data_IF_153674124607
#
_entry.id   IF_153674124607
#
_cell.length_a   1.000
_cell.length_b   1.000
_cell.length_c   1.000
_cell.angle_alpha   90.00
_cell.angle_beta   90.00
_cell.angle_gamma   90.00
#
_symmetry.space_group_name_H-M   'P 1'
#
loop_
_entity.id
_entity.type
_entity.pdbx_description
1 polymer ?
#
# COMPACT_ATOMS: atom_id res chain seq x y z
N UNK A 1 -8.13 4.56 -17.59
CA UNK A 1 -9.24 4.45 -18.76
C UNK A 1 -10.12 4.49 -18.35
N UNK A 2 -10.93 5.29 -19.35
CA UNK A 2 -12.98 5.40 -18.84
C UNK A 2 -13.52 4.29 -18.52
N UNK A 3 -14.91 4.69 -18.29
CA UNK A 3 -15.76 4.00 -18.31
C UNK A 3 -16.13 2.55 -19.44
N UNK A 4 -15.79 1.41 -19.63
CA UNK A 4 -16.27 0.37 -20.56
C UNK A 4 -14.92 0.42 -21.41
N UNK A 5 -14.18 1.26 -20.91
CA UNK A 5 -12.59 0.99 -21.48
C UNK A 5 -11.97 -0.31 -21.09
N UNK A 6 -10.86 -1.23 -22.24
CA UNK A 6 -10.30 -2.14 -21.66
C UNK A 6 -8.80 -1.90 -21.30
N UNK A 7 -8.43 -2.20 -20.73
CA UNK A 7 -7.10 -2.20 -19.72
C UNK A 7 -6.05 -3.73 -19.82
N UNK A 8 -4.86 -3.66 -19.96
CA UNK A 8 -4.19 -5.21 -19.90
C UNK A 8 -3.39 -4.85 -18.56
N UNK A 9 -2.87 -5.80 -17.73
CA UNK A 9 -2.12 -5.49 -16.67
C UNK A 9 -1.09 -6.86 -17.02
N UNK A 10 0.43 -6.32 -16.95
CA UNK A 10 1.29 -7.42 -17.16
C UNK A 10 1.67 -7.22 -15.68
N UNK A 11 2.29 -8.94 -15.29
CA UNK A 11 3.38 -8.57 -13.87
C UNK A 11 4.24 -9.80 -13.98
N UNK A 12 5.15 -9.54 -13.27
CA UNK A 12 6.51 -10.51 -13.30
C UNK A 12 7.38 -10.41 -12.05
N UNK A 13 8.12 -11.54 -11.39
CA UNK A 13 8.91 -11.50 -10.21
C UNK A 13 9.73 -10.63 -11.17
N UNK A 14 10.41 -9.50 -10.34
CA UNK A 14 11.34 -9.21 -10.71
C UNK A 14 12.79 -9.12 -10.03
N UNK A 15 12.71 -9.76 -8.52
CA UNK A 15 13.81 -10.33 -7.71
C UNK A 15 13.39 -11.35 -6.42
N UNK A 16 14.20 -11.66 -6.25
CA UNK A 16 13.87 -13.30 -5.13
C UNK A 16 15.26 -13.07 -3.79
N UNK A 17 14.92 -12.58 -3.10
CA UNK A 17 15.46 -13.23 -1.79
C UNK A 17 15.34 -13.82 -0.97
N UNK A 18 15.67 -14.09 0.37
CA UNK A 18 15.25 -15.44 1.10
C UNK A 18 14.10 -15.40 1.71
N UNK A 19 13.80 -14.51 1.71
CA UNK A 19 11.98 -14.07 2.80
C UNK A 19 11.77 -13.28 1.84
N UNK A 20 11.70 -12.66 1.04
CA UNK A 20 11.07 -11.81 -0.35
C UNK A 20 11.05 -11.88 -2.07
N UNK A 21 9.93 -11.95 -1.93
CA UNK A 21 9.92 -11.78 -4.20
C UNK A 21 9.32 -10.10 -4.08
N UNK A 22 9.62 -9.74 -4.88
CA UNK A 22 9.72 -8.30 -5.83
C UNK A 22 8.73 -8.69 -7.10
N UNK A 23 8.01 -7.97 -7.05
CA UNK A 23 6.76 -8.16 -8.21
C UNK A 23 6.58 -7.23 -8.96
N UNK A 24 6.59 -6.83 -10.37
CA UNK A 24 6.39 -5.18 -10.92
C UNK A 24 5.01 -5.59 -11.72
N UNK A 25 4.83 -4.66 -11.97
CA UNK A 25 3.18 -4.16 -12.81
C UNK A 25 3.00 -3.36 -13.81
N UNK A 26 2.82 -3.49 -15.24
CA UNK A 26 2.74 -2.54 -15.89
C UNK A 26 0.92 -2.46 -16.19
N UNK A 27 0.41 -1.46 -16.26
CA UNK A 27 -0.89 -1.42 -16.57
C UNK A 27 -0.74 -0.11 -18.28
N UNK A 28 -1.19 -1.39 -19.04
CA UNK A 28 -1.53 -0.28 -20.50
C UNK A 28 -3.02 -0.02 -20.75
N UNK A 29 -3.31 0.75 -21.42
CA UNK A 29 -4.58 1.19 -21.82
C UNK A 29 -4.96 0.05 -23.44
N UNK A 30 -6.09 0.50 -23.75
CA UNK A 30 -6.14 -0.47 -24.82
C UNK A 30 -5.55 -0.55 -26.45
N UNK A 31 -5.32 0.96 -26.35
CA UNK A 31 -4.52 0.89 -27.25
C UNK A 31 -2.45 0.73 -27.21
N UNK A 32 -2.24 0.14 -26.05
CA UNK A 32 -1.06 -0.60 -25.99
C UNK A 32 0.43 0.85 -24.83
N UNK A 33 -0.78 2.34 -24.89
CA UNK A 33 -0.14 3.56 -24.11
C UNK A 33 -0.34 2.87 -22.49
N UNK A 34 0.82 3.20 -21.93
CA UNK A 34 0.86 2.60 -20.68
C UNK A 34 0.84 3.85 -19.78
N UNK A 35 -0.14 3.26 -18.85
CA UNK A 35 -0.64 4.32 -18.04
C UNK A 35 -0.52 4.02 -16.35
N UNK A 36 0.02 2.97 -16.38
CA UNK A 36 0.77 3.07 -14.71
C UNK A 36 1.68 1.69 -14.38
N UNK A 37 2.11 2.05 -13.70
CA UNK A 37 3.02 1.22 -12.98
C UNK A 37 2.88 1.14 -11.27
N UNK A 38 3.06 -0.58 -11.16
CA UNK A 38 2.95 -0.68 -9.62
C UNK A 38 4.70 -1.85 -9.29
N UNK A 39 5.03 -1.65 -7.98
CA UNK A 39 6.12 -2.87 -7.43
C UNK A 39 5.30 -3.10 -6.22
N UNK A 40 5.44 -4.59 -5.96
CA UNK A 40 4.86 -5.03 -4.70
C UNK A 40 5.97 -5.96 -4.13
N UNK A 41 6.13 -5.87 -3.09
CA UNK A 41 6.86 -6.81 -2.30
C UNK A 41 6.39 -7.86 -1.19
N UNK A 42 6.30 -8.98 -1.50
CA UNK A 42 5.77 -10.38 -0.93
C UNK A 42 6.52 -11.43 -0.28
N UNK A 43 6.12 -11.52 0.61
CA UNK A 43 6.19 -12.95 1.94
C UNK A 43 5.60 -13.86 1.86
N UNK A 44 6.38 -15.10 1.57
CA UNK A 44 5.54 -16.30 2.20
C UNK A 44 5.63 -16.63 3.23
N UNK A 45 4.22 -16.70 4.07
CA UNK A 45 3.98 -16.89 5.48
C UNK A 45 3.29 -18.39 5.35
N UNK A 46 3.87 -19.21 6.46
CA UNK A 46 3.41 -20.78 6.80
C UNK A 46 2.04 -20.49 7.46
N UNK A 47 1.52 -20.96 7.04
CA UNK A 47 -0.11 -20.54 7.64
C UNK A 47 -0.70 -21.44 8.92
N UNK A 48 -0.08 -22.34 8.96
CA UNK A 48 -0.01 -23.19 10.87
C UNK A 48 0.79 -22.28 11.80
N UNK A 49 2.39 -21.77 11.10
CA UNK A 49 3.25 -21.28 12.26
C UNK A 49 3.14 -19.84 12.24
N UNK A 50 2.92 -19.08 11.29
CA UNK A 50 2.69 -17.85 10.65
C UNK A 50 3.80 -17.09 11.27
N UNK A 51 4.87 -18.03 10.62
CA UNK A 51 6.46 -18.23 10.43
C UNK A 51 6.70 -17.60 8.48
N UNK A 52 7.83 -16.72 8.73
CA UNK A 52 8.37 -16.30 6.75
C UNK A 52 8.74 -17.05 6.54
N UNK A 53 8.33 -18.02 5.44
CA UNK A 53 8.74 -19.28 4.75
C UNK A 53 10.38 -18.61 4.10
N UNK A 54 11.27 -19.52 3.94
CA UNK A 54 12.89 -18.88 2.78
C UNK A 54 11.99 -19.78 1.48
N UNK A 55 11.57 -18.62 0.64
CA UNK A 55 11.26 -18.72 -0.93
C UNK A 55 12.78 -19.10 -1.67
N UNK A 56 13.70 -19.13 -0.91
CA UNK A 56 15.10 -19.29 -1.64
C UNK A 56 15.19 -20.80 -2.02
N UNK A 57 14.46 -21.75 -1.22
CA UNK A 57 14.21 -23.03 -1.33
C UNK A 57 13.15 -23.71 -2.62
N UNK A 58 12.74 -22.70 -2.85
CA UNK A 58 11.68 -22.99 -4.47
C UNK A 58 12.50 -22.88 -5.59
N UNK A 59 13.37 -23.59 -5.98
CA UNK A 59 14.67 -24.08 -7.01
C UNK A 59 13.88 -23.43 -8.63
N UNK A 60 12.76 -23.70 -8.57
CA UNK A 60 12.17 -23.39 -9.92
C UNK A 60 11.73 -21.55 -10.07
N UNK A 61 11.27 -20.85 -8.79
CA UNK A 61 10.86 -19.27 -8.77
C UNK A 61 11.75 -18.63 -9.56
N UNK A 62 13.25 -19.10 -9.73
CA UNK A 62 14.23 -18.23 -9.62
C UNK A 62 13.79 -17.72 -11.76
N UNK A 63 13.74 -18.89 -12.26
CA UNK A 63 13.42 -19.30 -13.83
C UNK A 63 11.97 -18.43 -14.04
N UNK A 64 11.47 -17.68 -13.22
CA UNK A 64 10.25 -17.09 -13.67
C UNK A 64 10.75 -15.77 -13.57
N UNK A 65 12.20 -15.29 -13.31
CA UNK A 65 12.48 -14.03 -13.42
C UNK A 65 12.91 -13.81 -14.79
N UNK A 66 12.16 -12.71 -15.42
CA UNK A 66 12.70 -12.43 -16.74
C UNK A 66 13.59 -11.52 -16.96
N UNK A 67 15.12 -11.20 -17.97
CA UNK A 67 15.66 -9.90 -18.13
C UNK A 67 14.88 -8.72 -18.63
N UNK A 68 14.43 -8.35 -17.56
CA UNK A 68 13.73 -6.87 -17.60
C UNK A 68 13.84 -5.79 -16.31
N UNK A 69 14.02 -4.94 -16.50
CA UNK A 69 14.26 -3.72 -15.54
C UNK A 69 12.78 -3.22 -15.16
N UNK A 70 13.41 -3.30 -13.45
CA UNK A 70 11.61 -2.61 -13.13
C UNK A 70 11.39 -1.41 -13.27
N UNK A 71 10.42 -1.22 -13.62
CA UNK A 71 9.49 -0.01 -13.67
C UNK A 71 9.34 1.25 -12.68
N UNK A 72 9.79 1.11 -11.79
CA UNK A 72 9.56 1.69 -10.89
C UNK A 72 11.10 1.56 -9.52
N UNK A 73 10.98 2.69 -9.00
CA UNK A 73 11.75 2.32 -7.66
C UNK A 73 11.70 1.30 -6.66
N UNK A 74 12.38 1.26 -6.33
CA UNK A 74 12.52 0.63 -4.46
C UNK A 74 11.41 1.37 -3.75
N UNK A 75 10.29 0.99 -3.13
CA UNK A 75 9.69 1.71 -1.79
C UNK A 75 10.85 2.56 -0.95
N UNK A 76 10.52 3.93 -0.83
CA UNK A 76 11.13 4.47 0.31
C UNK A 76 11.05 3.42 1.77
N UNK A 77 11.84 3.82 2.44
CA UNK A 77 12.09 3.51 4.24
C UNK A 77 10.50 4.51 4.48
N UNK A 78 9.45 4.01 4.65
CA UNK A 78 8.29 4.79 5.60
C UNK A 78 8.81 5.38 6.81
N UNK A 79 8.65 6.40 7.14
CA UNK A 79 9.30 6.66 8.86
C UNK A 79 7.69 7.06 9.84
N UNK A 80 7.87 6.80 10.98
CA UNK A 80 6.48 7.09 12.04
C UNK A 80 6.49 9.09 11.88
N UNK A 81 4.85 9.17 11.80
CA UNK A 81 4.69 10.31 12.21
C UNK A 81 5.17 11.05 13.30
N UNK A 82 5.94 11.80 13.56
CA UNK A 82 6.61 12.22 15.25
C UNK A 82 4.91 13.10 15.27
N UNK A 83 4.20 12.57 16.07
CA UNK A 83 3.26 13.22 17.36
C UNK A 83 4.03 14.67 18.08
N UNK A 84 3.04 15.46 17.69
CA UNK A 84 3.41 16.94 18.52
C UNK A 84 3.22 16.29 20.20
N UNK A 85 4.48 17.16 21.33
CA UNK A 85 4.58 16.26 22.32
C UNK A 85 2.91 17.50 23.24
N UNK A 86 2.82 16.92 24.26
CA UNK A 86 1.69 17.24 25.34
C UNK A 86 1.78 18.82 25.51
N UNK A 87 1.21 20.13 25.08
CA UNK A 87 1.32 21.31 25.22
C UNK A 87 1.86 22.04 23.96
N UNK A 88 2.70 21.47 22.77
CA UNK A 88 2.93 21.71 21.89
C UNK A 88 2.07 21.89 20.81
N UNK A 89 2.26 23.51 20.04
CA UNK A 89 1.65 23.79 18.39
C UNK A 89 1.59 22.57 17.43
N UNK A 90 -0.28 22.57 17.14
CA UNK A 90 -0.09 21.48 16.10
C UNK A 90 0.25 21.86 14.90
N UNK A 91 1.26 20.94 14.18
CA UNK A 91 2.19 21.96 12.59
C UNK A 91 0.86 22.13 11.67
N UNK A 92 1.29 22.82 11.23
CA UNK A 92 0.41 23.13 9.93
C UNK A 92 0.21 21.73 8.96
N UNK A 93 -0.74 21.32 8.53
CA UNK A 93 -0.88 20.24 7.62
C UNK A 93 -1.01 18.64 8.50
N UNK A 94 -0.81 18.65 9.79
CA UNK A 94 -1.40 17.51 10.11
C UNK A 94 -2.95 17.56 10.80
N UNK A 95 -3.03 16.15 10.36
CA UNK A 95 -4.37 15.78 11.11
C UNK A 95 -4.87 14.54 11.50
N UNK A 96 -5.47 14.31 12.36
CA UNK A 96 -5.50 13.46 12.93
C UNK A 96 -7.27 12.80 12.90
N UNK A 97 -7.83 11.28 12.33
CA UNK A 97 -8.89 11.41 12.21
C UNK A 97 -8.57 9.51 12.56
N UNK A 98 -10.04 9.26 13.98
CA UNK A 98 -10.10 7.73 14.33
C UNK A 98 -11.58 7.13 13.90
N UNK A 99 -11.21 5.70 13.57
CA UNK A 99 -11.96 5.03 12.81
C UNK A 99 -11.97 3.82 13.62
N UNK A 100 -13.08 2.95 13.44
CA UNK A 100 -13.30 1.47 13.81
C UNK A 100 -13.80 0.70 12.73
N UNK A 101 -12.57 -0.28 12.45
CA UNK A 101 -13.30 -0.90 11.09
C UNK A 101 -14.74 -1.66 11.56
N UNK A 102 -15.48 -1.69 10.31
CA UNK A 102 -16.55 -2.28 10.34
C UNK A 102 -16.30 -3.56 9.25
N UNK A 103 -17.67 -4.21 9.80
CA UNK A 103 -17.89 -6.04 9.13
C UNK A 103 -17.62 -5.73 7.70
N UNK A 104 -17.53 -4.70 6.60
CA UNK A 104 -17.49 -4.20 5.58
C UNK A 104 -16.51 -4.41 4.72
N UNK A 105 -15.28 -4.20 6.05
CA UNK A 105 -13.77 -3.63 5.65
C UNK A 105 -13.16 -5.09 6.12
N UNK A 106 -14.10 -5.89 6.38
CA UNK A 106 -13.43 -7.97 7.06
C UNK A 106 -13.48 -8.40 5.40
N UNK A 107 -12.10 -9.38 4.96
CA UNK A 107 -12.29 -9.85 4.41
C UNK A 107 -12.36 -11.79 4.88
N UNK A 108 -11.92 -12.51 4.24
CA UNK A 108 -12.12 -13.67 4.25
C UNK A 108 -11.41 -14.54 4.82
N UNK A 109 -10.45 -14.06 5.38
CA UNK A 109 -9.53 -14.46 6.13
C UNK A 109 -9.56 -13.96 7.72
N UNK A 110 -10.53 -12.91 7.88
CA UNK A 110 -10.98 -11.90 8.89
C UNK A 110 -10.19 -11.10 9.50
N UNK A 111 -9.27 -10.22 8.67
CA UNK A 111 -8.35 -9.29 8.22
C UNK A 111 -8.93 -8.09 7.88
N UNK A 112 -8.62 -6.89 7.92
CA UNK A 112 -9.30 -5.97 7.18
C UNK A 112 -8.37 -6.26 5.86
N UNK A 113 -9.37 -5.71 5.23
CA UNK A 113 -8.83 -5.57 3.50
C UNK A 113 -8.10 -4.64 3.23
N UNK A 114 -6.78 -5.18 2.58
CA UNK A 114 -5.54 -3.90 1.66
C UNK A 114 -6.51 -2.82 1.58
N UNK A 115 -7.45 -2.53 0.63
CA UNK A 115 -8.08 -1.96 0.09
C UNK A 115 -8.61 -1.09 0.81
N UNK A 116 -9.27 -1.47 2.31
CA UNK A 116 -9.54 -0.40 3.01
C UNK A 116 -9.11 0.50 3.79
N UNK A 117 -7.82 0.01 3.76
CA UNK A 117 -6.59 1.23 4.13
C UNK A 117 -6.43 2.07 3.47
N UNK A 118 -6.41 1.63 2.36
CA UNK A 118 -6.08 2.84 1.07
C UNK A 118 -7.70 3.69 0.83
N UNK A 119 -8.75 2.71 1.44
CA UNK A 119 -10.01 3.92 1.07
C UNK A 119 -10.40 4.94 2.05
N UNK A 120 -9.75 4.55 3.48
CA UNK A 120 -9.54 5.08 4.57
C UNK A 120 -8.78 6.22 4.22
N UNK A 121 -7.67 6.60 3.63
CA UNK A 121 -7.11 7.17 3.39
C UNK A 121 -7.41 8.57 2.54
N UNK A 122 -7.94 8.27 1.53
CA UNK A 122 -8.49 8.53 0.36
C UNK A 122 -9.40 9.47 0.80
N UNK A 123 -10.68 8.94 1.68
CA UNK A 123 -11.45 9.54 1.80
C UNK A 123 -10.84 10.65 2.88
N UNK A 124 -9.90 11.27 3.42
CA UNK A 124 -9.50 12.17 4.02
C UNK A 124 -9.27 13.71 2.89
N UNK A 125 -9.65 13.42 1.81
CA UNK A 125 -10.26 14.68 1.05
C UNK A 125 -11.36 14.61 0.16
N UNK A 126 -11.81 15.95 -0.16
CA UNK A 126 -13.06 16.17 -1.01
C UNK A 126 -12.82 15.45 -1.96
N UNK A 127 -14.08 15.47 -3.08
CA UNK A 127 -14.22 15.34 -4.26
C UNK A 127 -13.58 16.03 -4.96
N UNK A 128 -13.84 17.73 -4.80
CA UNK A 128 -13.15 18.92 -5.42
C UNK A 128 -11.67 18.65 -5.56
N UNK A 129 -10.81 18.25 -4.06
CA UNK A 129 -10.09 18.25 -4.22
C UNK A 129 -8.92 17.03 -4.81
N UNK A 130 -10.27 16.30 -5.18
CA UNK A 130 -9.62 14.90 -6.15
C UNK A 130 -9.55 15.23 -7.47
N UNK A 131 -10.75 15.89 -7.78
CA UNK A 131 -10.96 16.54 -9.21
C UNK A 131 -9.93 17.52 -9.25
N UNK A 132 -9.26 18.43 -8.40
CA UNK A 132 -8.26 19.35 -8.69
C UNK A 132 -6.66 18.89 -9.08
N UNK A 133 -6.87 17.53 -8.64
CA UNK A 133 -5.24 16.98 -7.69
C UNK A 133 -5.02 15.37 -8.57
N UNK A 134 -4.26 15.32 -8.87
CA UNK A 134 -3.90 13.95 -9.95
C UNK A 134 -2.94 12.99 -8.65
N UNK A 135 -3.17 12.29 -7.91
CA UNK A 135 -2.21 11.36 -7.43
C UNK A 135 -1.45 10.81 -8.29
N UNK A 136 -0.08 11.06 -8.09
CA UNK A 136 1.05 10.27 -9.30
C UNK A 136 1.91 9.46 -8.84
N UNK A 137 1.96 9.38 -7.16
CA UNK A 137 3.23 8.21 -6.08
C UNK A 137 2.36 8.03 -5.45
N UNK A 138 2.32 6.64 -4.80
CA UNK A 138 1.20 5.80 -3.77
C UNK A 138 2.48 5.07 -3.19
N UNK A 139 3.05 5.19 -2.17
CA UNK A 139 3.57 4.00 -1.48
C UNK A 139 2.55 3.96 -0.09
N UNK A 140 2.76 2.20 0.32
CA UNK A 140 1.87 1.85 1.31
C UNK A 140 2.64 0.37 1.89
N UNK A 141 2.82 0.66 3.30
CA UNK A 141 3.52 -0.51 4.29
C UNK A 141 2.46 -0.94 4.99
N UNK A 142 1.86 -2.53 5.23
CA UNK A 142 1.52 -3.22 6.22
C UNK A 142 2.69 -3.70 7.10
N UNK A 143 2.31 -3.11 7.94
CA UNK A 143 3.20 -3.39 9.34
C UNK A 143 2.34 -4.60 10.21
N UNK A 144 1.00 -4.28 10.65
CA UNK A 144 0.17 -5.12 11.35
C UNK A 144 -1.26 -5.03 10.56
N UNK A 145 -1.94 -6.40 11.18
CA UNK A 145 -3.16 -6.58 10.66
C UNK A 145 -4.14 -6.23 11.33
N UNK A 146 -4.80 -5.30 11.13
CA UNK A 146 -6.34 -4.59 11.95
C UNK A 146 -7.59 -6.19 11.60
N UNK A 147 -8.37 -6.12 12.79
CA UNK A 147 -9.67 -7.08 12.68
C UNK A 147 -10.83 -5.62 13.06
N UNK A 148 -11.93 -6.78 12.89
CA UNK A 148 -13.61 -6.51 12.95
C UNK A 148 -13.11 -5.27 14.48
N UNK A 149 -14.03 -4.31 14.94
CA UNK A 149 -14.24 -3.51 15.72
C UNK A 149 -12.91 -2.58 16.59
N UNK A 150 -12.02 -3.41 16.09
CA UNK A 150 -10.87 -2.31 16.46
C UNK A 150 -10.75 -0.99 16.08
N UNK A 151 -10.28 -0.20 16.70
CA UNK A 151 -10.29 1.31 16.65
C UNK A 151 -8.93 1.66 16.02
N UNK A 152 -8.56 2.71 15.45
CA UNK A 152 -7.30 2.96 14.98
C UNK A 152 -7.08 4.39 14.47
N UNK A 153 -6.26 5.29 14.50
CA UNK A 153 -5.81 6.58 14.49
C UNK A 153 -5.38 6.91 13.31
N UNK A 154 -5.53 7.63 12.17
CA UNK A 154 -5.31 7.69 10.91
C UNK A 154 -4.52 9.34 11.38
N UNK A 155 -3.34 9.46 11.15
CA UNK A 155 -2.35 10.88 11.19
C UNK A 155 -2.35 10.84 10.11
N UNK A 156 -2.06 12.25 9.61
CA UNK A 156 -1.86 12.67 8.60
C UNK A 156 -0.91 13.96 8.81
N UNK A 157 0.46 13.82 7.55
CA UNK A 157 1.57 15.48 7.63
C UNK A 157 1.54 15.97 6.29
N UNK A 158 1.06 17.06 5.98
CA UNK A 158 0.94 17.11 4.72
C UNK A 158 2.33 18.47 5.06
N UNK A 159 3.16 18.44 3.45
CA UNK A 159 4.13 18.89 3.50
C UNK A 159 4.50 19.31 2.16
N UNK A 160 3.74 20.32 1.22
CA UNK A 160 3.44 21.05 -0.46
C UNK A 160 2.57 19.66 -0.50
N UNK A 161 3.01 19.31 -1.75
CA UNK A 161 2.56 18.45 -2.49
C UNK A 161 2.66 16.88 -1.86
N UNK A 162 3.39 16.56 -0.91
CA UNK A 162 3.54 15.12 0.00
C UNK A 162 2.79 15.37 1.12
N UNK A 163 2.30 13.90 1.27
CA UNK A 163 0.83 13.49 2.65
C UNK A 163 1.50 12.33 2.93
N UNK A 164 2.20 12.23 4.19
CA UNK A 164 2.01 11.33 5.07
C UNK A 164 1.77 10.74 5.51
N UNK A 165 1.14 9.68 5.70
CA UNK A 165 0.09 8.65 6.34
C UNK A 165 0.22 7.82 7.27
N UNK A 166 -0.08 7.91 8.56
CA UNK A 166 0.47 6.61 9.55
C UNK A 166 -1.04 5.96 10.44
N UNK A 167 -1.37 4.92 10.19
CA UNK A 167 -2.50 4.36 10.95
C UNK A 167 -2.05 3.56 12.35
N UNK A 168 -2.13 3.78 13.20
CA UNK A 168 -2.07 3.41 14.64
C UNK A 168 -3.30 2.78 14.92
N UNK A 169 -3.13 1.43 15.35
CA UNK A 169 -3.95 0.29 16.18
C UNK A 169 -3.83 1.07 17.73
N UNK A 170 -4.58 0.18 18.59
CA UNK A 170 -4.71 0.74 19.99
C UNK A 170 -2.98 -0.32 20.82
N UNK A 171 -2.36 0.22 21.24
CA UNK A 171 -1.35 -0.87 22.00
C UNK A 171 -1.76 -1.91 22.58
#
# INVERSE_FOLDING_TARGET
PGVNENYTISTWISSISRLFSERDFEICAEGGEVIGHARTVWAVIDTRTRQVGDISRISWVKELIPDREPPVDKPSRLRPIQLPAEGEEIPDGFRETKYRFQYTDIDFNRHVNSSRYIELLLNQWSLDFHDANRLTRFEIAYIHEARYDMEATLLLQTEGSLTRAELIGPD
#
